data_IF_125369383032
#
_entry.id   IF_125369383032
#
_cell.length_a   1.000
_cell.length_b   1.000
_cell.length_c   1.000
_cell.angle_alpha   90.00
_cell.angle_beta   90.00
_cell.angle_gamma   90.00
#
_symmetry.space_group_name_H-M   'P 1'
#
loop_
_entity.id
_entity.type
_entity.pdbx_description
1 polymer ?
#
# COMPACT_ATOMS: atom_id res chain seq x y z
N UNK A 1 -6.72 42.27 51.07
CA UNK A 1 -4.87 42.66 51.67
C UNK A 1 -4.42 42.63 50.51
N UNK A 2 -4.27 43.55 49.63
CA UNK A 2 -3.30 44.25 49.24
C UNK A 2 -2.54 43.99 48.39
N UNK A 3 -2.49 43.98 47.24
CA UNK A 3 -1.60 45.52 46.45
C UNK A 3 -0.76 45.26 45.37
N UNK A 4 -0.85 45.18 44.45
CA UNK A 4 -0.43 46.82 43.13
C UNK A 4 0.83 46.68 43.21
N UNK A 5 1.36 47.10 42.04
CA UNK A 5 1.50 48.02 41.15
C UNK A 5 2.41 48.31 40.07
N UNK A 6 2.23 48.26 38.77
CA UNK A 6 2.45 49.47 37.97
C UNK A 6 3.79 49.90 37.55
N UNK A 7 4.17 49.80 36.10
CA UNK A 7 3.90 51.09 35.40
C UNK A 7 5.67 50.70 34.61
N UNK A 8 5.16 50.92 33.04
CA UNK A 8 5.18 51.78 32.21
C UNK A 8 7.28 52.68 31.40
N UNK A 9 6.82 52.71 30.26
CA UNK A 9 6.64 53.55 29.12
C UNK A 9 7.50 53.35 27.99
N UNK A 10 7.04 53.39 26.79
CA UNK A 10 6.86 54.23 26.48
C UNK A 10 8.04 55.40 25.42
N UNK A 11 8.44 55.25 24.23
CA UNK A 11 8.64 56.32 23.16
C UNK A 11 8.86 55.90 21.89
N UNK A 12 7.90 55.80 20.70
CA UNK A 12 8.00 56.92 19.82
C UNK A 12 9.26 57.78 19.21
N UNK A 13 9.97 57.41 17.55
CA UNK A 13 9.18 58.61 16.75
C UNK A 13 9.34 57.80 15.31
N UNK A 14 8.53 57.93 14.39
CA UNK A 14 7.61 59.02 13.76
C UNK A 14 8.84 59.42 12.11
N UNK A 15 8.12 59.06 11.08
CA UNK A 15 7.91 59.95 9.97
C UNK A 15 9.36 59.41 8.81
N UNK A 16 8.69 59.42 7.63
CA UNK A 16 8.16 60.35 6.88
C UNK A 16 7.66 59.51 5.33
N UNK A 17 6.83 60.23 4.72
CA UNK A 17 5.93 60.29 3.81
C UNK A 17 6.46 60.33 2.52
N UNK A 18 5.88 60.25 1.41
CA UNK A 18 5.53 60.49 0.28
C UNK A 18 6.80 59.56 -1.66
N UNK A 19 6.23 59.03 -2.38
CA UNK A 19 5.10 59.74 -3.35
C UNK A 19 5.03 58.60 -4.63
N UNK A 20 3.72 58.56 -4.76
CA UNK A 20 2.60 58.59 -5.94
C UNK A 20 3.99 58.16 -7.55
N UNK A 21 3.10 56.86 -7.99
CA UNK A 21 3.52 56.48 -9.46
C UNK A 21 2.51 55.44 -9.54
N UNK A 22 1.97 55.34 -10.19
CA UNK A 22 1.25 54.64 -11.33
C UNK A 22 1.76 53.50 -11.92
N UNK A 23 1.80 52.23 -12.39
CA UNK A 23 1.39 51.47 -13.43
C UNK A 23 0.53 50.16 -13.27
N UNK A 24 -0.33 50.24 -13.76
CA UNK A 24 -1.25 49.38 -14.43
C UNK A 24 -0.30 48.52 -15.44
N UNK A 25 -0.14 46.98 -15.50
CA UNK A 25 -0.18 46.16 -16.42
C UNK A 25 0.20 45.05 -16.21
N UNK A 26 0.09 43.74 -16.39
CA UNK A 26 0.42 42.32 -16.77
C UNK A 26 1.34 41.75 -15.74
N UNK A 27 0.31 40.96 -14.95
CA UNK A 27 1.28 39.82 -14.31
C UNK A 27 -0.05 38.30 -14.09
N UNK A 28 -0.53 38.05 -14.90
CA UNK A 28 -0.54 36.60 -15.10
C UNK A 28 -0.01 35.03 -15.73
N UNK A 29 1.58 35.61 -16.05
CA UNK A 29 2.03 34.66 -16.68
C UNK A 29 3.18 33.47 -15.48
N UNK A 30 3.68 33.87 -14.53
CA UNK A 30 4.30 33.53 -13.79
C UNK A 30 3.86 32.55 -12.45
N UNK A 31 2.86 31.83 -12.52
CA UNK A 31 2.77 30.75 -11.04
C UNK A 31 2.89 29.17 -12.09
N UNK A 32 3.14 29.13 -13.19
CA UNK A 32 3.38 27.72 -13.57
C UNK A 32 5.04 27.10 -13.48
N UNK A 33 5.99 27.93 -13.60
CA UNK A 33 7.01 27.19 -13.39
C UNK A 33 7.76 27.00 -11.57
N UNK A 34 6.82 27.31 -11.04
CA UNK A 34 7.87 27.03 -9.43
C UNK A 34 7.75 26.03 -9.15
N UNK A 35 6.76 24.79 -9.61
CA UNK A 35 6.60 23.49 -9.39
C UNK A 35 7.43 22.86 -10.26
N UNK A 36 8.06 22.95 -11.63
CA UNK A 36 9.19 22.05 -12.60
C UNK A 36 10.22 22.84 -11.66
N UNK A 37 10.81 24.19 -11.25
CA UNK A 37 11.60 24.24 -10.68
C UNK A 37 12.22 23.23 -9.32
N UNK A 38 10.95 23.07 -9.01
CA UNK A 38 11.38 22.06 -7.83
C UNK A 38 11.50 20.79 -7.88
N UNK A 39 11.05 19.83 -8.93
CA UNK A 39 11.13 18.71 -9.54
C UNK A 39 12.73 18.66 -10.04
N UNK A 40 13.04 19.63 -10.68
CA UNK A 40 14.42 19.75 -11.82
C UNK A 40 15.22 19.60 -10.05
N UNK A 41 14.96 21.01 -9.07
CA UNK A 41 16.23 21.08 -8.15
C UNK A 41 16.42 19.41 -7.24
N UNK A 42 15.63 18.34 -7.07
CA UNK A 42 15.33 17.39 -6.22
C UNK A 42 16.46 16.51 -7.27
N UNK A 43 16.17 16.48 -8.71
CA UNK A 43 17.06 15.20 -9.58
C UNK A 43 18.61 15.70 -9.49
N UNK A 44 18.67 17.51 -9.28
CA UNK A 44 19.79 17.90 -9.07
C UNK A 44 20.85 17.89 -7.92
N UNK A 45 19.93 17.23 -7.13
CA UNK A 45 19.93 17.19 -5.53
C UNK A 45 20.93 15.77 -5.33
N UNK A 46 19.70 15.07 -5.75
CA UNK A 46 20.18 13.73 -5.68
C UNK A 46 21.58 13.39 -7.18
N UNK A 47 21.42 14.28 -8.21
CA UNK A 47 23.03 13.64 -9.10
C UNK A 47 23.92 14.44 -8.33
N UNK A 48 24.04 15.50 -7.99
CA UNK A 48 25.42 16.11 -6.85
C UNK A 48 25.57 15.33 -5.71
N UNK A 49 24.57 14.45 -5.13
CA UNK A 49 25.11 13.47 -3.71
C UNK A 49 25.72 12.28 -4.45
N UNK A 50 25.17 11.61 -5.76
CA UNK A 50 25.71 10.78 -6.52
C UNK A 50 27.07 10.95 -6.65
N UNK A 51 27.07 12.31 -7.72
CA UNK A 51 28.56 12.79 -7.68
C UNK A 51 29.69 12.61 -6.81
N UNK A 52 29.10 13.18 -5.64
CA UNK A 52 29.75 13.26 -4.29
C UNK A 52 30.37 11.88 -3.69
N UNK A 53 29.74 10.92 -3.71
CA UNK A 53 29.41 9.76 -3.38
C UNK A 53 31.00 8.83 -4.07
N UNK A 54 31.64 9.48 -5.20
CA UNK A 54 32.72 8.74 -5.86
C UNK A 54 31.55 7.67 -7.07
N UNK A 55 30.11 7.49 -6.65
CA UNK A 55 29.62 6.34 -7.73
C UNK A 55 29.92 6.87 -9.18
N UNK A 56 30.46 6.62 -9.81
CA UNK A 56 30.93 6.90 -11.17
C UNK A 56 31.82 7.57 -12.03
N UNK A 57 32.84 7.15 -12.34
CA UNK A 57 34.17 8.00 -13.16
C UNK A 57 33.61 8.87 -14.44
N UNK A 58 32.83 8.51 -14.65
CA UNK A 58 31.83 9.93 -16.03
C UNK A 58 30.97 10.96 -15.07
N UNK A 59 31.42 12.02 -15.05
CA UNK A 59 30.64 13.38 -14.68
C UNK A 59 29.50 13.66 -15.65
N UNK A 60 28.37 13.11 -15.47
CA UNK A 60 27.19 12.89 -15.74
C UNK A 60 26.97 14.33 -15.89
N UNK A 61 26.49 15.29 -17.43
CA UNK A 61 26.26 16.26 -17.39
C UNK A 61 24.71 17.02 -17.15
N UNK A 62 24.60 17.52 -16.41
CA UNK A 62 23.33 17.95 -15.63
C UNK A 62 21.96 17.76 -16.91
N UNK A 63 22.59 18.73 -17.69
CA UNK A 63 22.00 19.33 -18.19
C UNK A 63 21.16 18.60 -19.35
N UNK A 64 22.27 17.13 -19.76
CA UNK A 64 22.25 16.05 -20.40
C UNK A 64 21.08 15.05 -20.15
N UNK A 65 21.31 14.96 -18.96
CA UNK A 65 20.22 14.46 -17.76
C UNK A 65 18.90 14.79 -18.06
N UNK A 66 18.94 15.81 -17.92
CA UNK A 66 17.51 17.29 -18.19
C UNK A 66 17.21 16.86 -19.29
N UNK A 67 17.68 17.13 -20.33
CA UNK A 67 17.79 17.36 -21.63
C UNK A 67 16.83 15.47 -22.21
N UNK A 68 17.86 14.52 -21.59
CA UNK A 68 17.04 13.16 -22.00
C UNK A 68 15.70 12.69 -21.12
N UNK A 69 15.66 13.14 -19.96
CA UNK A 69 14.48 13.00 -19.34
C UNK A 69 13.34 14.04 -20.04
N UNK A 70 13.34 14.98 -20.59
CA UNK A 70 12.22 15.64 -20.89
C UNK A 70 12.11 15.14 -22.23
N UNK A 71 12.89 14.58 -22.81
CA UNK A 71 12.73 14.14 -24.38
C UNK A 71 12.08 13.21 -23.98
N UNK A 72 12.23 12.06 -23.03
CA UNK A 72 11.54 10.94 -22.86
C UNK A 72 10.19 10.94 -22.32
N UNK A 73 10.02 12.43 -21.54
CA UNK A 73 8.55 13.01 -21.58
C UNK A 73 7.50 12.90 -22.60
N UNK A 74 8.43 13.56 -23.12
CA UNK A 74 7.93 14.51 -24.69
C UNK A 74 7.40 13.06 -25.56
N UNK A 75 8.13 11.80 -25.49
CA UNK A 75 7.84 10.89 -25.89
C UNK A 75 6.56 9.80 -25.44
N UNK A 76 6.55 10.02 -24.47
CA UNK A 76 4.86 9.33 -23.33
C UNK A 76 3.93 10.31 -23.57
N UNK A 77 4.37 11.84 -23.68
CA UNK A 77 2.88 12.47 -23.58
C UNK A 77 2.55 12.05 -25.36
N UNK A 78 3.20 11.38 -26.15
CA UNK A 78 2.74 11.39 -27.76
C UNK A 78 1.63 10.87 -28.01
N UNK A 79 0.62 10.20 -27.10
CA UNK A 79 -0.23 9.40 -27.00
C UNK A 79 -1.16 9.70 -27.58
N UNK A 80 -1.68 9.68 -28.85
CA UNK A 80 -2.76 10.37 -29.46
C UNK A 80 -4.24 10.45 -28.71
N UNK A 81 -4.69 9.68 -27.56
CA UNK A 81 -5.90 9.06 -27.43
C UNK A 81 -5.81 10.43 -25.77
N UNK A 82 -6.85 11.12 -25.60
CA UNK A 82 -6.65 11.25 -24.55
C UNK A 82 -7.66 10.08 -23.62
N UNK A 83 -7.28 9.21 -22.69
CA UNK A 83 -7.88 8.19 -21.76
C UNK A 83 -8.72 8.87 -20.52
N UNK A 84 -10.22 8.87 -20.62
CA UNK A 84 -11.09 9.28 -20.04
C UNK A 84 -11.38 8.27 -18.83
N UNK A 85 -10.97 8.50 -18.00
CA UNK A 85 -10.75 7.61 -16.40
C UNK A 85 -11.34 8.30 -15.11
N UNK A 86 -11.93 7.62 -14.42
CA UNK A 86 -12.82 7.90 -13.19
C UNK A 86 -12.04 7.40 -12.31
N UNK A 87 -11.47 7.83 -11.36
CA UNK A 87 -11.82 7.24 -9.90
C UNK A 87 -12.91 6.99 -8.57
N UNK A 88 -13.47 6.17 -8.45
CA UNK A 88 -14.65 5.93 -7.49
C UNK A 88 -13.67 5.98 -6.13
N UNK A 89 -14.04 6.97 -5.33
CA UNK A 89 -13.22 6.71 -3.88
C UNK A 89 -12.21 7.96 -3.72
N UNK A 90 -12.68 8.62 -2.54
CA UNK A 90 -12.16 10.01 -2.49
C UNK A 90 -10.99 9.66 -1.17
N UNK A 91 -10.80 8.58 -0.82
CA UNK A 91 -9.27 8.28 -0.15
C UNK A 91 -8.09 8.63 -0.52
N UNK A 92 -6.99 9.00 0.25
CA UNK A 92 -5.71 9.41 -0.01
C UNK A 92 -5.35 9.12 -1.31
N UNK A 93 -5.26 7.21 -1.24
CA UNK A 93 -4.51 6.82 -2.67
C UNK A 93 -5.45 6.94 -3.52
N UNK A 94 -7.18 6.87 -4.08
CA UNK A 94 -7.60 7.40 -4.91
C UNK A 94 -7.55 8.78 -5.34
N UNK A 95 -7.25 9.45 -4.22
CA UNK A 95 -7.02 11.01 -4.71
C UNK A 95 -5.58 10.88 -5.58
N UNK A 96 -4.68 10.44 -4.94
CA UNK A 96 -3.28 10.45 -5.47
C UNK A 96 -3.32 10.30 -6.95
N UNK A 97 -4.12 9.09 -6.75
CA UNK A 97 -4.08 8.62 -8.47
C UNK A 97 -4.97 9.26 -9.43
N UNK A 98 -6.13 9.35 -8.92
CA UNK A 98 -6.86 10.75 -9.64
C UNK A 98 -5.71 11.94 -10.39
N UNK A 99 -5.35 12.17 -9.37
CA UNK A 99 -4.44 13.72 -9.42
C UNK A 99 -3.06 12.74 -10.25
N UNK A 100 -2.44 12.26 -10.25
CA UNK A 100 -1.33 11.77 -11.24
C UNK A 100 -2.19 11.37 -12.38
N UNK A 101 -2.96 11.00 -12.95
CA UNK A 101 -3.53 10.42 -14.21
C UNK A 101 -4.05 12.22 -14.39
N UNK A 102 -4.62 13.02 -13.96
CA UNK A 102 -4.89 14.08 -14.75
C UNK A 102 -3.80 15.02 -14.88
N UNK A 103 -2.36 14.78 -14.16
CA UNK A 103 -1.45 15.49 -14.09
C UNK A 103 -0.42 15.04 -15.96
N UNK A 104 -0.97 13.58 -16.09
CA UNK A 104 -0.62 13.20 -17.17
C UNK A 104 -1.24 13.50 -18.47
N UNK A 105 -2.47 14.34 -18.46
CA UNK A 105 -3.26 14.53 -19.54
C UNK A 105 -4.20 13.73 -19.74
N UNK A 106 -4.98 12.78 -18.83
CA UNK A 106 -6.02 12.24 -18.92
C UNK A 106 -6.97 13.06 -18.62
N UNK A 107 -8.20 12.99 -18.72
CA UNK A 107 -9.67 13.42 -18.99
C UNK A 107 -9.92 12.61 -17.48
N UNK A 108 -9.79 13.14 -16.56
CA UNK A 108 -9.99 12.70 -15.06
C UNK A 108 -10.83 12.99 -14.23
N UNK A 109 -11.89 11.88 -13.75
CA UNK A 109 -12.72 12.41 -13.23
C UNK A 109 -12.61 12.03 -11.25
N UNK A 110 -12.85 12.50 -10.10
CA UNK A 110 -12.99 11.98 -9.00
C UNK A 110 -14.12 11.73 -8.53
N UNK A 111 -14.47 10.52 -8.35
CA UNK A 111 -16.34 10.66 -7.55
C UNK A 111 -16.13 10.52 -6.18
N UNK A 112 -16.46 11.43 -5.21
CA UNK A 112 -16.57 11.58 -3.66
C UNK A 112 -18.32 11.20 -3.57
N UNK A 113 -18.30 10.55 -2.50
CA UNK A 113 -19.90 9.67 -2.26
C UNK A 113 -20.49 11.38 -1.53
N UNK A 114 -19.88 12.06 -0.70
CA UNK A 114 -20.02 12.85 0.17
C UNK A 114 -19.90 14.61 -0.80
N UNK A 115 -21.44 15.24 -1.18
CA UNK A 115 -21.30 16.12 -2.01
C UNK A 115 -20.60 17.65 -1.44
N UNK A 116 -20.57 17.63 0.17
CA UNK A 116 -19.74 18.48 0.87
C UNK A 116 -18.39 18.78 0.64
N UNK A 117 -17.74 17.48 0.85
CA UNK A 117 -16.28 17.24 0.18
C UNK A 117 -15.89 17.86 -0.88
N UNK A 118 -17.10 16.99 -1.93
CA UNK A 118 -16.76 17.28 -3.36
C UNK A 118 -16.93 19.39 -3.55
N UNK A 119 -17.83 19.90 -3.22
CA UNK A 119 -18.07 21.05 -3.06
C UNK A 119 -16.61 21.56 -2.70
N UNK A 120 -15.84 21.77 -1.84
CA UNK A 120 -14.90 21.71 -1.01
C UNK A 120 -13.47 21.85 -1.18
N UNK A 121 -13.15 20.25 -2.20
CA UNK A 121 -12.13 19.66 -3.11
C UNK A 121 -12.26 20.58 -4.65
N UNK A 122 -13.39 21.33 -5.29
CA UNK A 122 -13.29 21.85 -5.83
C UNK A 122 -12.76 23.40 -6.04
N UNK A 123 -13.49 23.80 -5.14
CA UNK A 123 -13.23 25.18 -4.65
C UNK A 123 -11.72 25.26 -4.15
N UNK A 124 -11.17 24.56 -3.58
CA UNK A 124 -9.78 24.15 -2.87
C UNK A 124 -8.85 23.67 -3.86
N UNK A 125 -9.17 23.32 -4.40
CA UNK A 125 -8.35 21.87 -5.06
C UNK A 125 -7.67 21.07 -3.98
N UNK A 126 -8.18 20.72 -2.75
CA UNK A 126 -6.98 19.88 -2.17
C UNK A 126 -8.48 19.39 -1.41
N UNK A 127 -7.94 17.75 -1.19
CA UNK A 127 -8.24 17.12 -0.20
C UNK A 127 -8.05 17.16 1.02
N UNK A 128 -8.79 17.91 2.01
CA UNK A 128 -8.51 18.67 3.04
C UNK A 128 -8.57 17.77 4.84
N UNK A 129 -9.47 15.98 4.13
CA UNK A 129 -9.75 15.19 4.66
C UNK A 129 -8.38 13.94 5.06
N UNK A 130 -7.90 13.44 3.40
CA UNK A 130 -7.28 12.26 3.46
C UNK A 130 -5.82 13.17 2.68
N UNK A 131 -5.53 14.11 2.16
CA UNK A 131 -3.96 14.78 1.55
C UNK A 131 -4.03 15.67 2.04
N UNK A 132 -4.08 16.67 3.23
CA UNK A 132 -4.02 18.13 4.07
C UNK A 132 -2.48 18.75 3.71
N UNK A 133 -2.39 19.94 2.92
CA UNK A 133 -1.71 20.19 2.12
C UNK A 133 -1.09 20.22 1.10
N UNK A 134 -1.80 18.93 0.11
CA UNK A 134 -1.27 19.12 -0.99
C UNK A 134 -2.57 19.50 -2.26
N UNK A 135 -1.81 20.19 -3.04
CA UNK A 135 -2.76 20.98 -3.88
C UNK A 135 -3.25 19.83 -5.44
N UNK A 136 -4.30 19.63 -6.04
CA UNK A 136 -4.73 18.64 -6.62
C UNK A 136 -4.38 19.65 -8.27
N UNK A 137 -3.64 18.88 -9.08
CA UNK A 137 -3.92 19.28 -10.33
C UNK A 137 -5.10 20.20 -10.72
N UNK A 138 -4.84 21.29 -11.88
CA UNK A 138 -6.83 22.18 -11.97
C UNK A 138 -7.19 21.11 -13.07
N UNK A 139 -6.71 20.51 -13.88
CA UNK A 139 -7.59 19.58 -14.52
C UNK A 139 -8.49 18.70 -14.12
N UNK A 140 -8.37 18.09 -13.09
CA UNK A 140 -8.73 17.08 -12.14
C UNK A 140 -10.11 17.46 -11.98
N UNK A 141 -11.52 16.97 -12.50
CA UNK A 141 -12.65 17.02 -12.42
C UNK A 141 -13.48 16.52 -10.98
N UNK A 142 -14.39 17.09 -10.44
CA UNK A 142 -14.95 16.29 -9.28
C UNK A 142 -16.51 16.26 -9.18
N UNK A 143 -16.79 15.29 -9.05
CA UNK A 143 -17.98 14.40 -9.00
C UNK A 143 -18.73 13.52 -7.72
N UNK A 144 -19.72 13.92 -7.21
CA UNK A 144 -20.48 13.43 -5.94
C UNK A 144 -21.86 12.57 -6.75
N UNK A 145 -21.95 12.54 -8.21
CA UNK A 145 -22.83 11.76 -9.02
C UNK A 145 -22.23 10.70 -9.71
N UNK A 146 -22.34 9.54 -9.13
CA UNK A 146 -22.17 8.08 -9.72
C UNK A 146 -22.21 8.12 -10.75
N UNK A 147 -23.34 7.97 -11.63
CA UNK A 147 -23.94 7.95 -12.90
C UNK A 147 -22.81 8.73 -14.02
N UNK A 148 -22.73 10.41 -13.70
CA UNK A 148 -22.30 11.10 -14.64
C UNK A 148 -20.72 10.78 -14.45
N UNK A 149 -20.18 10.19 -13.53
CA UNK A 149 -18.70 9.86 -12.95
C UNK A 149 -17.94 8.55 -13.46
N UNK A 150 -19.06 7.69 -14.02
CA UNK A 150 -18.52 6.41 -14.69
C UNK A 150 -19.19 6.46 -15.88
N UNK A 151 -20.22 7.08 -16.54
CA UNK A 151 -20.80 6.77 -18.03
C UNK A 151 -19.45 7.74 -18.76
N UNK A 152 -19.51 7.36 -19.95
CA UNK A 152 -18.68 7.58 -21.05
C UNK A 152 -16.66 7.65 -20.56
N UNK A 153 -16.68 6.57 -19.43
CA UNK A 153 -15.38 6.20 -19.48
C UNK A 153 -14.75 5.21 -19.98
N UNK A 154 -12.90 4.69 -20.27
CA UNK A 154 -12.54 4.01 -20.74
C UNK A 154 -12.34 3.48 -19.50
N UNK A 155 -11.31 3.50 -18.65
CA UNK A 155 -11.21 2.75 -17.05
C UNK A 155 -11.88 3.73 -15.72
N UNK A 156 -12.15 2.38 -15.03
CA UNK A 156 -12.47 3.20 -13.74
C UNK A 156 -11.80 2.32 -12.51
N UNK A 157 -11.33 3.30 -12.05
CA UNK A 157 -10.06 3.00 -11.09
C UNK A 157 -10.95 2.72 -9.73
N UNK A 158 -11.51 1.54 -8.76
CA UNK A 158 -12.11 1.48 -8.07
C UNK A 158 -10.73 1.56 -6.26
N UNK A 159 -11.07 2.48 -6.01
CA UNK A 159 -10.21 2.82 -4.58
C UNK A 159 -11.06 3.53 -3.31
N UNK A 160 -11.85 2.09 -2.92
CA UNK A 160 -13.04 2.07 -1.61
C UNK A 160 -12.54 1.00 -1.12
N UNK A 161 -12.75 1.26 0.12
CA UNK A 161 -13.08 0.24 1.35
C UNK A 161 -13.12 -1.49 0.97
N UNK A 162 -12.31 -2.19 1.01
CA UNK A 162 -13.01 -3.73 1.14
C UNK A 162 -14.35 -3.95 1.36
N UNK A 163 -15.06 -3.62 2.41
CA UNK A 163 -16.14 -3.60 2.93
C UNK A 163 -16.97 -2.61 1.77
N UNK A 164 -17.03 -2.04 0.96
CA UNK A 164 -18.05 -1.26 -0.10
C UNK A 164 -17.46 -1.64 -0.63
N UNK A 165 -17.03 -2.75 -1.25
CA UNK A 165 -16.45 -3.30 -2.81
C UNK A 165 -17.31 -3.46 -3.96
N UNK A 166 -18.11 -4.21 -2.92
CA UNK A 166 -19.33 -5.13 -3.46
C UNK A 166 -20.49 -3.87 -3.90
N UNK A 167 -20.93 -3.62 -3.02
CA UNK A 167 -21.88 -2.52 -3.23
C UNK A 167 -21.86 -1.36 -4.14
N UNK A 168 -20.37 -0.87 -3.95
CA UNK A 168 -20.44 0.08 -4.77
C UNK A 168 -19.82 -0.09 -6.42
N UNK A 169 -19.84 -1.72 -6.71
CA UNK A 169 -20.08 -2.53 -7.93
C UNK A 169 -21.23 -2.87 -8.38
N UNK A 170 -22.63 -3.15 -7.76
CA UNK A 170 -23.80 -3.18 -8.09
C UNK A 170 -23.70 -1.67 -8.00
N UNK A 171 -23.85 -0.75 -7.58
CA UNK A 171 -24.17 0.76 -7.63
C UNK A 171 -23.83 0.96 -8.95
N UNK A 172 -22.70 0.82 -9.82
CA UNK A 172 -22.05 1.25 -10.68
C UNK A 172 -22.53 0.27 -11.63
N UNK A 173 -23.04 -0.52 -11.60
CA UNK A 173 -23.35 -2.31 -12.48
C UNK A 173 -23.98 -1.76 -13.78
N UNK A 174 -25.32 -0.34 -13.65
CA UNK A 174 -25.86 -0.44 -14.63
C UNK A 174 -25.67 0.96 -15.62
N UNK A 175 -24.61 1.06 -15.13
CA UNK A 175 -23.58 2.45 -15.94
C UNK A 175 -22.61 1.53 -16.89
N UNK A 176 -22.38 0.82 -16.55
CA UNK A 176 -21.10 -0.08 -17.62
C UNK A 176 -21.33 -0.12 -18.66
N UNK A 177 -20.74 -0.05 -19.53
CA UNK A 177 -21.23 -0.58 -21.59
C UNK A 177 -19.79 -0.42 -21.66
N UNK A 178 -19.26 -1.44 -21.70
CA UNK A 178 -17.57 -1.73 -21.98
C UNK A 178 -16.13 -1.03 -21.84
N UNK A 179 -16.36 -0.40 -20.37
CA UNK A 179 -15.80 0.03 -19.27
C UNK A 179 -15.08 -0.99 -18.85
N UNK A 180 -13.59 -0.83 -18.74
CA UNK A 180 -12.51 -1.59 -18.04
C UNK A 180 -12.51 -0.85 -16.14
N UNK A 181 -12.19 -2.08 -15.47
CA UNK A 181 -12.28 -2.08 -14.14
C UNK A 181 -11.02 -2.66 -13.60
N UNK A 182 -10.23 -1.23 -13.11
CA UNK A 182 -9.09 -1.64 -12.11
C UNK A 182 -9.16 -1.28 -10.72
N UNK A 183 -9.13 -2.07 -9.93
CA UNK A 183 -9.19 -2.05 -8.88
C UNK A 183 -7.93 -1.81 -8.10
N UNK A 184 -8.24 -0.64 -7.15
CA UNK A 184 -7.25 -0.32 -6.28
C UNK A 184 -7.21 -0.15 -4.55
N UNK A 185 -7.92 -1.19 -4.52
CA UNK A 185 -8.64 -1.61 -3.00
C UNK A 185 -7.52 -3.04 -2.73
N UNK A 186 -6.86 -2.75 -1.74
CA UNK A 186 -6.67 -3.91 -0.92
C UNK A 186 -7.05 -4.60 0.25
N UNK A 187 -7.44 -5.66 0.07
CA UNK A 187 -7.86 -6.70 1.24
C UNK A 187 -8.85 -7.53 0.46
N UNK A 188 -9.70 -8.56 1.57
CA UNK A 188 -10.48 -8.96 1.10
C UNK A 188 -11.89 -8.95 1.34
N UNK A 189 -12.78 -9.89 0.82
CA UNK A 189 -14.96 -9.38 1.68
C UNK A 189 -14.78 -10.30 2.76
N UNK A 190 -15.38 -9.67 3.46
CA UNK A 190 -15.59 -10.38 4.74
C UNK A 190 -16.52 -11.64 4.74
N UNK A 191 -16.44 -12.72 5.71
CA UNK A 191 -17.19 -13.76 5.35
C UNK A 191 -16.98 -14.61 4.39
N UNK A 192 -17.24 -13.65 2.88
CA UNK A 192 -16.41 -14.81 1.73
C UNK A 192 -14.50 -15.00 1.49
N UNK A 193 -14.12 -14.28 2.23
CA UNK A 193 -12.73 -14.82 1.79
C UNK A 193 -12.26 -14.39 -0.13
N UNK A 194 -13.26 -13.82 -0.31
CA UNK A 194 -13.57 -13.28 -2.00
C UNK A 194 -12.31 -12.21 -2.12
N UNK A 195 -11.18 -12.06 -3.33
CA UNK A 195 -10.73 -11.13 -3.53
C UNK A 195 -11.52 -10.23 -4.38
N UNK A 196 -10.67 -9.26 -4.76
CA UNK A 196 -12.10 -8.22 -4.88
C UNK A 196 -11.76 -8.32 -6.79
N UNK A 197 -10.72 -8.92 -7.17
CA UNK A 197 -11.02 -9.44 -8.67
C UNK A 197 -12.57 -10.72 -8.56
N UNK A 198 -12.49 -11.56 -7.76
CA UNK A 198 -13.14 -12.43 -7.51
C UNK A 198 -14.70 -11.74 -7.53
N UNK A 199 -14.68 -10.51 -6.31
CA UNK A 199 -15.95 -9.65 -6.82
C UNK A 199 -16.27 -8.95 -7.62
N UNK A 200 -15.12 -8.69 -8.81
CA UNK A 200 -15.79 -8.41 -10.17
C UNK A 200 -16.11 -8.88 -10.66
N UNK A 201 -15.20 -10.58 -10.83
CA UNK A 201 -15.92 -11.53 -11.87
C UNK A 201 -17.69 -11.60 -11.28
N UNK A 202 -18.04 -12.06 -10.00
CA UNK A 202 -19.37 -12.47 -9.80
C UNK A 202 -20.36 -10.89 -10.01
N UNK A 203 -19.87 -9.54 -9.96
CA UNK A 203 -20.81 -8.86 -10.35
C UNK A 203 -21.07 -8.70 -11.49
N UNK A 204 -19.57 -8.69 -12.47
CA UNK A 204 -19.71 -7.89 -13.75
C UNK A 204 -19.12 -9.15 -14.24
N UNK A 205 -19.40 -10.29 -14.68
CA UNK A 205 -18.18 -11.04 -15.62
C UNK A 205 -17.99 -11.08 -16.81
N UNK A 206 -18.89 -9.68 -17.83
CA UNK A 206 -18.22 -9.18 -19.15
C UNK A 206 -16.99 -8.80 -19.09
N UNK A 207 -16.85 -7.98 -18.17
CA UNK A 207 -16.14 -6.79 -17.93
C UNK A 207 -14.55 -6.70 -17.87
N UNK A 208 -13.83 -6.44 -18.44
CA UNK A 208 -12.32 -6.72 -18.61
C UNK A 208 -12.02 -5.98 -17.25
N UNK A 209 -10.99 -6.27 -16.63
CA UNK A 209 -10.62 -6.06 -15.37
C UNK A 209 -8.93 -6.26 -15.07
N UNK A 210 -8.61 -5.12 -14.12
CA UNK A 210 -7.10 -5.99 -13.45
C UNK A 210 -7.20 -5.33 -11.83
N UNK A 211 -5.78 -5.81 -11.54
CA UNK A 211 -5.49 -5.30 -9.68
C UNK A 211 -4.28 -4.28 -10.14
N UNK A 212 -4.30 -3.34 -9.22
CA UNK A 212 -3.05 -2.10 -9.14
C UNK A 212 -2.72 -2.14 -7.50
N UNK A 213 -1.29 -3.17 -7.30
CA UNK A 213 -0.59 -2.75 -5.99
C UNK A 213 1.15 -2.38 -6.06
N UNK A 214 1.56 -2.66 -5.02
CA UNK A 214 2.95 -2.25 -4.86
C UNK A 214 2.65 -0.91 -3.81
N UNK A 215 4.39 -0.79 -3.73
CA UNK A 215 4.96 0.55 -2.45
C UNK A 215 4.34 1.93 -2.39
N UNK A 216 2.91 2.28 -2.54
CA UNK A 216 2.22 3.14 -3.03
C UNK A 216 1.48 4.02 -1.51
N UNK A 217 2.51 5.02 -0.84
CA UNK A 217 2.36 5.72 -0.19
C UNK A 217 1.74 7.17 -0.85
N UNK A 218 0.72 7.16 -0.47
CA UNK A 218 -0.21 8.43 -1.44
C UNK A 218 0.73 9.57 -0.89
N UNK A 219 1.30 9.73 -0.11
CA UNK A 219 2.18 11.05 0.31
C UNK A 219 3.52 11.07 -0.27
N UNK A 220 4.09 10.77 -0.41
CA UNK A 220 5.17 10.42 -1.22
C UNK A 220 4.93 10.38 -3.07
N UNK A 221 3.45 9.63 -3.37
CA UNK A 221 3.43 10.21 -4.53
C UNK A 221 2.91 11.73 -4.91
N UNK A 222 2.04 12.25 -4.21
CA UNK A 222 1.86 13.41 -4.18
C UNK A 222 3.31 14.64 -3.86
N UNK A 223 4.26 14.13 -3.42
CA UNK A 223 5.47 14.94 -2.98
C UNK A 223 6.29 14.54 -4.33
N UNK A 224 6.04 13.87 -5.68
CA UNK A 224 7.00 13.62 -6.60
C UNK A 224 8.27 12.63 -6.36
N UNK A 225 7.99 12.16 -5.36
CA UNK A 225 9.14 10.60 -4.70
C UNK A 225 9.24 9.63 -5.25
N UNK A 226 9.90 9.34 -6.07
CA UNK A 226 10.21 8.00 -7.31
C UNK A 226 9.79 6.85 -6.62
N UNK A 227 8.21 6.58 -7.58
CA UNK A 227 7.97 5.37 -6.83
C UNK A 227 7.30 4.33 -8.11
N UNK A 228 6.95 3.35 -7.68
CA UNK A 228 6.38 2.25 -8.69
C UNK A 228 5.57 1.54 -8.27
N UNK A 229 4.32 1.21 -8.87
CA UNK A 229 2.95 -0.07 -8.87
C UNK A 229 3.72 -0.59 -10.38
N UNK A 230 2.41 -2.13 -9.60
CA UNK A 230 2.55 -3.05 -10.53
C UNK A 230 0.70 -3.00 -11.21
N UNK A 231 1.14 -3.25 -12.46
CA UNK A 231 -1.16 -3.55 -12.75
C UNK A 231 -1.00 -5.11 -13.48
N UNK A 232 -1.84 -5.88 -12.76
CA UNK A 232 -2.24 -7.02 -13.13
C UNK A 232 -3.18 -6.73 -13.84
N UNK A 233 -2.96 -7.92 -15.39
CA UNK A 233 -4.25 -7.90 -15.56
C UNK A 233 -4.32 -9.28 -16.86
N UNK A 234 -5.36 -10.11 -17.20
CA UNK A 234 -5.11 -11.10 -18.52
C UNK A 234 -5.15 -9.88 -20.04
N UNK A 235 -6.20 -9.17 -19.68
CA UNK A 235 -6.09 -7.70 -20.96
C UNK A 235 -4.46 -7.21 -21.18
N UNK A 236 -4.07 -7.47 -21.90
CA UNK A 236 -2.53 -6.62 -22.21
C UNK A 236 -3.19 -5.06 -22.47
N UNK A 237 -4.25 -4.88 -23.73
CA UNK A 237 -4.24 -3.58 -23.81
C UNK A 237 -5.13 -2.68 -22.66
N UNK A 238 -5.68 -3.34 -21.53
CA UNK A 238 -5.83 -3.00 -20.15
C UNK A 238 -4.63 -2.51 -19.97
N UNK A 239 -3.09 -3.55 -19.21
CA UNK A 239 -2.57 -3.22 -18.81
C UNK A 239 -1.48 -1.66 -19.46
N UNK A 240 -1.74 -1.48 -20.72
CA UNK A 240 -0.54 -0.67 -21.97
C UNK A 240 -1.85 0.80 -21.07
N UNK A 241 -3.08 0.76 -21.00
CA UNK A 241 -3.78 2.01 -20.98
C UNK A 241 -3.74 2.49 -19.95
N UNK A 242 -3.51 1.68 -18.92
CA UNK A 242 -3.21 2.04 -17.54
C UNK A 242 -2.17 2.52 -17.34
N UNK A 243 -0.52 2.00 -17.77
CA UNK A 243 0.26 2.05 -18.08
C UNK A 243 0.84 3.86 -18.58
N UNK A 244 -0.04 3.78 -19.82
CA UNK A 244 0.08 5.25 -20.53
C UNK A 244 -0.87 6.42 -19.25
N UNK A 245 -2.01 5.77 -18.72
CA UNK A 245 -2.25 7.01 -17.51
C UNK A 245 -1.60 7.63 -16.69
N UNK A 246 -0.75 6.62 -16.29
CA UNK A 246 -0.17 6.33 -14.82
C UNK A 246 1.48 6.91 -15.04
N UNK A 247 2.18 6.35 -16.17
CA UNK A 247 3.32 6.32 -15.90
C UNK A 247 4.05 7.72 -16.34
N UNK A 248 4.89 8.09 -15.42
CA UNK A 248 5.44 9.57 -15.53
C UNK A 248 6.89 9.22 -15.05
N UNK A 249 8.06 10.61 -15.21
CA UNK A 249 9.09 10.54 -14.36
C UNK A 249 9.24 9.85 -13.36
N UNK A 250 8.59 10.37 -12.41
CA UNK A 250 8.41 9.65 -10.54
C UNK A 250 7.86 8.89 -10.41
N UNK A 251 6.71 7.88 -11.56
CA UNK A 251 5.94 6.78 -11.08
C UNK A 251 5.65 6.01 -12.08
N UNK A 252 6.53 5.13 -11.75
CA UNK A 252 6.42 4.19 -13.06
C UNK A 252 5.54 2.69 -12.52
N UNK A 253 4.76 2.30 -13.61
CA UNK A 253 4.09 1.13 -13.95
C UNK A 253 4.74 0.28 -14.89
N UNK A 254 4.96 -1.25 -13.81
CA UNK A 254 5.49 -2.33 -14.32
C UNK A 254 4.10 -3.36 -14.48
N UNK A 255 4.16 -4.30 -15.69
CA UNK A 255 2.72 -4.99 -15.58
C UNK A 255 3.06 -6.51 -15.56
N UNK A 256 1.79 -7.26 -14.92
CA UNK A 256 1.56 -8.08 -14.70
C UNK A 256 0.55 -9.38 -15.01
N UNK A 257 0.49 -10.36 -15.45
CA UNK A 257 -0.75 -11.41 -15.98
C UNK A 257 -1.22 -12.16 -14.27
N UNK A 258 -0.13 -12.49 -13.65
CA UNK A 258 -0.67 -12.92 -12.15
C UNK A 258 -1.51 -11.87 -11.38
N UNK A 259 -2.90 -11.56 -11.65
CA UNK A 259 -3.78 -11.18 -10.50
C UNK A 259 -3.79 -11.19 -9.01
N UNK A 260 -3.86 -12.92 -9.49
CA UNK A 260 -4.18 -13.32 -7.71
C UNK A 260 -3.03 -12.54 -6.81
N UNK A 261 -1.80 -13.05 -7.44
CA UNK A 261 -0.32 -13.06 -6.36
C UNK A 261 -0.36 -11.39 -6.60
N UNK A 262 -0.50 -10.61 -6.97
CA UNK A 262 -0.78 -9.36 -6.85
C UNK A 262 -1.48 -8.20 -6.16
N UNK A 263 -2.65 -9.27 -5.76
CA UNK A 263 -3.60 -8.59 -5.03
C UNK A 263 -3.52 -9.27 -3.61
N UNK A 264 -3.15 -10.87 -3.25
CA UNK A 264 -2.56 -11.15 -2.34
C UNK A 264 -1.79 -10.46 -1.54
N UNK A 265 -0.22 -10.03 -2.44
CA UNK A 265 0.97 -9.51 -1.64
C UNK A 265 0.10 -8.26 -1.39
N UNK A 266 -0.69 -7.33 -1.91
CA UNK A 266 -1.18 -6.18 -1.49
C UNK A 266 -2.24 -6.31 -0.04
N UNK A 267 -3.06 -7.45 0.17
CA UNK A 267 -3.78 -7.85 1.34
C UNK A 267 -3.17 -8.37 2.45
N UNK A 268 -2.15 -9.32 2.19
CA UNK A 268 -1.47 -9.91 3.16
C UNK A 268 -0.54 -9.14 4.11
N UNK A 269 0.18 -8.46 3.31
CA UNK A 269 1.01 -7.32 3.94
C UNK A 269 0.74 -6.57 4.90
N UNK A 270 -0.54 -6.40 4.96
CA UNK A 270 -1.12 -5.85 6.33
C UNK A 270 -1.71 -6.39 7.34
N UNK A 271 -1.15 -7.75 7.85
CA UNK A 271 -0.81 -8.48 8.51
C UNK A 271 0.20 -8.16 9.13
N UNK A 272 1.49 -8.24 8.60
CA UNK A 272 2.89 -8.26 8.99
C UNK A 272 2.96 -6.76 9.58
N UNK A 273 2.44 -5.91 8.71
CA UNK A 273 2.42 -4.00 8.80
C UNK A 273 2.00 -4.36 10.70
N UNK A 274 1.01 -5.07 10.91
CA UNK A 274 0.77 -5.02 12.55
C UNK A 274 2.00 -5.46 13.31
N UNK A 275 2.27 -6.56 12.73
CA UNK A 275 3.27 -7.20 13.28
C UNK A 275 4.70 -6.63 13.64
N UNK A 276 4.88 -6.11 12.91
CA UNK A 276 6.25 -5.21 12.72
C UNK A 276 5.99 -4.02 13.46
N UNK A 277 4.93 -3.34 14.01
CA UNK A 277 4.09 -2.35 14.45
C UNK A 277 4.71 -2.83 15.70
N UNK A 278 4.00 -3.96 16.18
CA UNK A 278 3.87 -4.48 17.96
C UNK A 278 5.38 -4.86 18.26
N UNK A 279 6.46 -5.16 16.86
CA UNK A 279 7.74 -5.34 17.70
C UNK A 279 8.33 -4.29 17.63
N UNK A 280 7.97 -3.28 17.02
CA UNK A 280 8.72 -1.79 17.21
C UNK A 280 8.86 -0.76 18.18
N UNK A 281 7.08 -1.46 18.92
CA UNK A 281 6.81 -0.77 20.72
C UNK A 281 7.91 -1.37 21.42
N UNK A 282 8.76 -2.74 21.40
CA UNK A 282 9.41 -3.43 22.17
C UNK A 282 11.11 -2.85 21.67
N UNK A 283 11.04 -1.74 21.21
CA UNK A 283 12.21 -1.49 20.99
C UNK A 283 13.16 -2.63 20.15
N UNK A 284 12.81 -3.85 19.92
CA UNK A 284 13.72 -4.77 19.01
C UNK A 284 14.78 -4.29 18.11
N UNK A 285 15.78 -4.65 17.59
CA UNK A 285 16.84 -4.69 16.99
C UNK A 285 16.37 -4.95 15.50
N UNK A 286 17.23 -4.94 14.73
CA UNK A 286 17.59 -4.69 13.13
C UNK A 286 17.48 -5.87 12.82
N UNK A 287 18.44 -7.34 13.43
CA UNK A 287 18.27 -8.62 13.28
C UNK A 287 16.77 -9.44 13.42
N UNK A 288 16.40 -8.74 14.25
CA UNK A 288 14.75 -9.19 14.75
C UNK A 288 13.77 -8.69 13.39
N UNK A 289 13.77 -7.55 13.29
CA UNK A 289 12.90 -6.70 12.20
C UNK A 289 13.29 -7.80 10.16
N UNK A 290 14.75 -7.64 10.10
CA UNK A 290 14.88 -8.58 9.23
C UNK A 290 14.25 -9.49 9.01
N UNK A 291 14.74 -10.93 10.70
CA UNK A 291 13.97 -12.22 10.66
C UNK A 291 12.84 -11.83 10.49
N UNK A 292 11.82 -10.85 11.00
CA UNK A 292 10.05 -11.13 11.12
C UNK A 292 9.31 -10.82 9.31
N UNK A 293 10.33 -10.11 8.67
CA UNK A 293 10.06 -9.78 7.46
C UNK A 293 10.58 -10.80 6.45
N UNK A 294 11.20 -11.75 6.71
CA UNK A 294 11.54 -12.63 6.08
C UNK A 294 11.01 -13.50 6.25
N UNK A 295 10.45 -13.73 7.53
CA UNK A 295 9.58 -15.39 7.71
C UNK A 295 7.89 -14.42 7.39
N UNK A 296 7.65 -13.40 7.27
CA UNK A 296 6.75 -12.56 6.94
C UNK A 296 6.20 -13.30 5.57
N UNK A 297 7.40 -13.12 4.85
CA UNK A 297 7.63 -13.17 3.14
C UNK A 297 7.40 -14.78 2.92
N UNK A 298 7.72 -15.52 3.46
CA UNK A 298 7.55 -17.06 3.30
C UNK A 298 6.40 -17.44 3.35
N UNK A 299 5.36 -16.94 4.72
CA UNK A 299 3.78 -16.61 5.03
C UNK A 299 2.91 -16.62 3.78
N UNK A 300 3.44 -15.41 3.26
CA UNK A 300 2.94 -14.20 2.19
C UNK A 300 2.81 -15.48 0.84
N UNK A 301 4.07 -16.23 0.87
CA UNK A 301 4.23 -16.37 -0.87
C UNK A 301 3.64 -18.05 -0.53
N UNK A 302 3.73 -19.00 0.87
CA UNK A 302 2.89 -19.81 1.03
C UNK A 302 1.56 -19.83 0.97
N UNK A 303 0.82 -18.94 1.60
CA UNK A 303 -0.38 -18.74 1.27
C UNK A 303 -1.09 -18.47 -0.10
N UNK A 304 -0.07 -17.77 -0.87
CA UNK A 304 -0.46 -17.25 -1.91
C UNK A 304 -0.36 -18.28 -3.17
N UNK A 305 0.56 -19.19 -2.69
CA UNK A 305 0.64 -20.29 -3.91
C UNK A 305 -0.34 -21.28 -3.72
N UNK A 306 -0.92 -21.61 -2.32
CA UNK A 306 -2.18 -22.41 -2.41
C UNK A 306 -3.59 -21.71 -2.35
N UNK A 307 -3.47 -20.27 -2.86
CA UNK A 307 -4.38 -19.54 -3.67
C UNK A 307 -4.55 -19.64 -5.11
N UNK A 308 -3.35 -20.05 -5.87
CA UNK A 308 -3.19 -19.80 -6.88
C UNK A 308 -2.59 -19.02 -7.39
N UNK A 309 -1.36 -18.09 -6.65
CA UNK A 309 -0.88 -16.95 -7.37
C UNK A 309 0.96 -17.93 -7.06
N UNK A 310 1.15 -16.84 -8.46
CA UNK A 310 3.02 -17.55 -8.85
C UNK A 310 3.88 -17.07 -7.68
N UNK A 311 4.06 -17.80 -7.16
CA UNK A 311 5.41 -17.67 -5.69
C UNK A 311 6.69 -16.73 -6.18
N UNK A 312 6.65 -16.20 -7.51
CA UNK A 312 7.69 -15.38 -7.32
C UNK A 312 7.53 -13.96 -7.54
N UNK A 313 5.51 -14.05 -7.96
CA UNK A 313 5.59 -12.23 -7.55
C UNK A 313 5.46 -12.16 -6.55
N UNK A 314 5.58 -12.68 -5.60
CA UNK A 314 6.25 -12.41 -4.05
C UNK A 314 7.76 -11.61 -3.91
N UNK A 315 8.20 -11.89 -4.77
CA UNK A 315 9.70 -11.08 -4.82
C UNK A 315 9.70 -9.92 -5.35
N UNK A 316 8.08 -9.08 -6.02
CA UNK A 316 8.13 -8.46 -7.08
C UNK A 316 7.59 -7.12 -5.74
N UNK A 317 7.01 -6.06 -6.79
CA UNK A 317 6.96 -4.82 -6.19
C UNK A 317 5.96 -4.92 -5.57
N UNK A 318 4.87 -5.96 -5.38
CA UNK A 318 3.60 -6.16 -4.69
C UNK A 318 3.87 -7.37 -4.00
N UNK A 319 4.74 -7.91 -3.97
CA UNK A 319 4.95 -8.92 -2.54
C UNK A 319 6.15 -8.27 -1.53
N UNK A 320 7.53 -8.43 -1.95
CA UNK A 320 8.25 -7.65 -1.12
C UNK A 320 8.67 -6.41 -0.56
N UNK A 321 8.19 -5.70 -2.02
CA UNK A 321 8.57 -3.94 -2.39
C UNK A 321 7.26 -3.64 -1.39
N UNK A 322 6.32 -4.00 -1.53
CA UNK A 322 5.19 -3.44 -0.79
C UNK A 322 4.93 -3.52 0.83
N UNK A 323 5.68 -5.20 1.03
CA UNK A 323 5.84 -5.36 1.96
C UNK A 323 6.88 -4.86 3.52
N UNK A 324 7.99 -4.63 2.45
CA UNK A 324 8.76 -3.32 3.26
C UNK A 324 8.55 -2.25 3.65
N UNK A 325 7.73 -1.58 2.83
CA UNK A 325 7.48 -0.04 2.90
C UNK A 325 6.19 -0.07 3.59
N UNK A 326 5.12 -0.78 3.81
CA UNK A 326 4.48 -0.47 4.85
C UNK A 326 4.92 -1.47 6.29
N UNK A 327 5.47 -1.95 6.09
CA UNK A 327 6.54 -2.59 7.68
C UNK A 327 7.61 -1.46 8.56
N UNK A 328 7.86 -0.70 7.60
CA UNK A 328 9.22 0.52 7.86
C UNK A 328 8.24 1.41 7.77
N UNK A 329 7.70 1.77 7.93
CA UNK A 329 6.71 3.24 7.38
C UNK A 329 5.87 3.97 8.60
N UNK A 330 5.86 5.06 9.38
CA UNK A 330 4.95 5.20 10.75
C UNK A 330 3.87 5.71 9.52
N UNK A 331 3.74 5.88 8.39
CA UNK A 331 2.83 6.59 7.77
C UNK A 331 1.29 5.17 7.38
N UNK A 332 2.25 4.23 7.46
CA UNK A 332 1.35 2.77 7.61
C UNK A 332 0.26 3.16 8.67
N UNK A 333 -0.93 2.83 8.47
CA UNK A 333 -1.84 2.62 9.71
C UNK A 333 -1.80 1.16 10.26
N UNK A 334 -1.36 0.53 9.32
CA UNK A 334 -1.33 -1.01 10.33
C UNK A 334 0.38 -1.24 11.19
N UNK A 335 1.30 -0.47 10.73
CA UNK A 335 2.02 -0.77 11.84
C UNK A 335 1.58 0.42 12.62
N UNK A 336 0.77 1.47 12.76
CA UNK A 336 0.67 2.43 14.01
C UNK A 336 -0.26 2.01 14.65
N UNK A 337 -1.06 0.83 14.67
CA UNK A 337 -1.98 0.21 15.34
C UNK A 337 -1.00 -0.95 15.83
N UNK A 338 -0.29 -1.94 15.43
CA UNK A 338 0.61 -2.66 15.64
C UNK A 338 1.65 -2.17 17.00
N UNK A 339 2.06 -1.10 17.08
CA UNK A 339 2.80 -0.11 17.80
C UNK A 339 1.80 0.44 18.68
N UNK A 340 0.51 0.48 18.98
CA UNK A 340 -0.03 1.04 19.96
C UNK A 340 -1.05 -0.57 20.37
N UNK A 341 -0.82 -1.55 19.89
CA UNK A 341 -1.38 -2.82 20.41
C UNK A 341 0.04 -3.21 21.60
N UNK A 342 1.48 -3.39 20.67
CA UNK A 342 2.45 -3.66 21.42
C UNK A 342 2.95 -2.57 22.76
N UNK A 343 2.41 -1.42 22.98
CA UNK A 343 1.95 -0.85 24.02
C UNK A 343 1.02 -0.99 25.19
N UNK A 344 0.47 -2.17 25.07
CA UNK A 344 -0.23 -2.52 26.05
C UNK A 344 -1.89 -1.90 25.28
N UNK A 345 -2.01 -1.43 24.59
CA UNK A 345 -3.71 -0.49 24.09
C UNK A 345 -4.50 -1.45 23.81
N UNK A 346 -5.71 -1.49 23.79
CA UNK A 346 -6.27 -2.48 23.37
C UNK A 346 -7.10 -2.43 21.98
N UNK A 347 -7.23 -3.23 21.01
CA UNK A 347 -7.69 -2.96 19.61
C UNK A 347 -8.75 -1.70 19.37
N UNK A 348 -9.84 -2.04 20.05
CA UNK A 348 -10.72 -1.01 20.26
C UNK A 348 -10.38 0.55 20.39
N UNK A 349 -9.35 1.01 21.17
CA UNK A 349 -9.26 1.94 21.86
C UNK A 349 -8.16 2.52 20.82
N UNK A 350 -7.23 1.35 20.17
CA UNK A 350 -6.19 1.99 19.17
C UNK A 350 -7.05 2.31 17.76
N UNK A 351 -7.95 1.36 17.16
CA UNK A 351 -8.72 1.31 16.06
C UNK A 351 -9.47 3.26 16.01
N UNK A 352 -9.74 3.30 17.47
CA UNK A 352 -10.61 4.67 17.75
C UNK A 352 -9.89 6.01 17.79
N UNK A 353 -8.58 5.50 18.41
CA UNK A 353 -7.58 6.48 18.00
C UNK A 353 -7.03 6.86 16.98
N UNK A 354 -6.65 5.71 15.74
CA UNK A 354 -6.61 6.25 14.70
C UNK A 354 -7.24 6.84 13.56
N UNK A 355 -9.18 6.60 14.37
CA UNK A 355 -10.27 7.17 13.33
C UNK A 355 -10.63 6.56 11.84
N UNK A 356 -9.77 6.13 11.67
CA UNK A 356 -10.19 5.15 10.35
C UNK A 356 -9.75 3.32 10.43
N UNK A 357 -10.48 3.01 9.47
CA UNK A 357 -10.70 1.36 9.10
C UNK A 357 -9.11 0.91 9.13
N UNK A 358 -8.88 -0.24 10.06
CA UNK A 358 -7.80 -1.23 10.34
C UNK A 358 -7.91 -2.27 9.04
N UNK A 359 -7.80 -2.15 7.52
CA UNK A 359 -7.59 -3.25 6.94
C UNK A 359 -7.06 -4.79 7.21
N UNK A 360 -5.64 -4.36 8.14
CA UNK A 360 -5.11 -5.98 8.53
C UNK A 360 -5.93 -6.57 9.51
N UNK A 361 -6.76 -6.05 10.51
CA UNK A 361 -7.31 -6.73 11.83
C UNK A 361 -8.10 -7.39 10.74
N UNK A 362 -9.18 -7.26 10.18
CA UNK A 362 -9.87 -7.44 9.53
C UNK A 362 -9.21 -9.18 8.44
N UNK A 363 -8.24 -8.72 7.68
CA UNK A 363 -7.24 -9.41 7.42
C UNK A 363 -6.97 -10.90 8.43
N UNK A 364 -6.26 -10.51 9.25
CA UNK A 364 -5.73 -11.26 10.11
C UNK A 364 -6.79 -12.68 10.47
N UNK A 365 -7.98 -11.81 11.11
CA UNK A 365 -8.95 -13.06 11.48
C UNK A 365 -9.73 -13.91 10.13
N UNK A 366 -9.88 -13.47 8.51
CA UNK A 366 -9.70 -14.15 7.46
C UNK A 366 -8.89 -14.81 7.11
N UNK A 367 -7.83 -14.73 7.38
CA UNK A 367 -6.31 -15.36 6.95
C UNK A 367 -6.63 -16.38 8.07
N UNK A 368 -6.22 -16.27 9.14
CA UNK A 368 -6.38 -17.33 10.40
C UNK A 368 -7.34 -18.59 10.01
N UNK A 369 -8.34 -18.58 9.94
CA UNK A 369 -9.86 -18.93 9.45
C UNK A 369 -9.36 -19.85 8.21
N UNK A 370 -9.12 -19.26 6.99
CA UNK A 370 -9.29 -19.84 5.56
C UNK A 370 -7.47 -20.90 6.23
N UNK A 371 -6.29 -20.26 6.97
CA UNK A 371 -5.65 -20.94 6.61
C UNK A 371 -5.75 -22.42 7.55
N UNK A 372 -6.45 -22.22 8.71
CA UNK A 372 -6.61 -23.22 9.92
C UNK A 372 -7.43 -24.39 8.77
N UNK A 373 -8.77 -23.63 8.79
CA UNK A 373 -9.49 -24.69 7.46
C UNK A 373 -8.53 -25.71 6.00
N UNK A 374 -7.62 -24.92 5.96
CA UNK A 374 -6.82 -25.73 4.80
C UNK A 374 -5.61 -26.29 5.21
N UNK A 375 -4.97 -26.42 6.25
CA UNK A 375 -3.60 -26.95 6.92
C UNK A 375 -2.85 -25.82 6.39
N UNK A 376 -2.92 -24.56 6.47
CA UNK A 376 -1.96 -23.46 6.13
C UNK A 376 -0.85 -23.06 7.02
N UNK A 377 0.40 -23.49 7.01
CA UNK A 377 1.57 -22.72 8.22
C UNK A 377 1.69 -21.45 8.08
N UNK A 378 1.01 -21.11 9.30
CA UNK A 378 0.82 -19.50 8.86
C UNK A 378 1.40 -19.03 10.42
N UNK A 379 2.08 -19.27 11.35
CA UNK A 379 2.80 -19.07 12.46
C UNK A 379 2.48 -17.36 13.01
N UNK A 380 2.99 -16.57 12.25
CA UNK A 380 2.74 -15.50 12.46
C UNK A 380 1.49 -14.65 12.51
N UNK A 381 0.62 -14.66 11.59
CA UNK A 381 -0.89 -14.83 11.66
C UNK A 381 -1.35 -15.39 12.84
N UNK A 382 -1.19 -16.71 13.03
CA UNK A 382 -2.33 -17.01 14.01
C UNK A 382 -1.37 -16.56 15.27
N UNK A 383 -0.42 -16.22 15.60
CA UNK A 383 0.08 -15.68 16.65
C UNK A 383 -0.68 -14.00 16.54
N UNK A 384 -0.47 -13.15 15.85
CA UNK A 384 -0.93 -12.10 15.77
C UNK A 384 -2.63 -12.14 16.18
N UNK A 385 -3.19 -13.04 15.73
CA UNK A 385 -4.49 -13.49 15.96
C UNK A 385 -5.10 -13.97 17.30
N UNK A 386 -3.98 -14.70 18.26
CA UNK A 386 -4.39 -15.12 19.53
C UNK A 386 -3.78 -13.68 20.37
N UNK A 387 -3.17 -12.95 19.95
CA UNK A 387 -2.86 -11.51 20.63
C UNK A 387 -4.23 -10.47 20.64
N UNK A 388 -4.55 -10.23 19.34
CA UNK A 388 -5.94 -9.70 18.87
C UNK A 388 -7.19 -10.28 19.28
N UNK A 389 -7.41 -11.58 19.25
CA UNK A 389 -9.08 -11.88 19.57
C UNK A 389 -9.08 -12.92 20.56
N UNK A 390 -7.91 -13.61 21.12
CA UNK A 390 -7.59 -14.37 22.41
C UNK A 390 -7.17 -13.77 23.83
N UNK A 391 -6.99 -12.55 23.61
CA UNK A 391 -6.03 -11.76 24.77
C UNK A 391 -5.31 -12.26 25.16
N UNK A 392 -4.09 -12.76 24.50
CA UNK A 392 -3.08 -13.44 24.69
C UNK A 392 -2.07 -12.40 24.73
N UNK A 393 -0.85 -12.39 25.77
CA UNK A 393 -0.16 -11.66 25.68
C UNK A 393 0.94 -11.71 24.63
N UNK A 394 1.39 -10.47 23.82
CA UNK A 394 2.12 -10.06 22.47
C UNK A 394 3.83 -10.43 22.75
N UNK A 395 4.25 -10.67 24.10
CA UNK A 395 5.82 -10.80 24.25
C UNK A 395 5.55 -12.48 24.53
N UNK A 396 4.37 -13.07 25.16
CA UNK A 396 4.83 -14.51 25.22
C UNK A 396 4.23 -15.03 23.72
N UNK A 397 3.74 -14.76 23.22
CA UNK A 397 3.21 -15.48 22.10
C UNK A 397 4.26 -15.13 21.38
N UNK A 398 5.22 -14.41 21.20
CA UNK A 398 6.70 -13.52 20.58
C UNK A 398 8.04 -14.81 20.94
N UNK A 399 7.89 -14.94 22.31
CA UNK A 399 8.56 -16.10 22.47
C UNK A 399 8.32 -17.24 22.27
N UNK A 400 7.44 -17.55 22.57
CA UNK A 400 6.82 -19.25 21.78
C UNK A 400 7.14 -19.37 20.31
N UNK A 401 6.85 -18.12 19.43
CA UNK A 401 7.09 -18.03 18.00
C UNK A 401 8.95 -18.41 17.82
N UNK A 402 9.78 -17.84 18.75
CA UNK A 402 11.48 -18.38 19.06
C UNK A 402 11.42 -19.75 19.32
N UNK A 403 10.86 -20.48 20.08
CA UNK A 403 11.39 -22.10 20.39
C UNK A 403 10.57 -22.67 19.69
N UNK A 404 9.78 -22.35 18.30
CA UNK A 404 8.97 -23.30 17.57
C UNK A 404 10.13 -24.09 16.82
N UNK A 405 10.65 -25.30 16.70
CA UNK A 405 11.26 -26.66 16.35
C UNK A 405 12.03 -25.88 14.68
N UNK A 406 13.01 -26.59 14.64
CA UNK A 406 13.65 -26.47 13.05
C UNK A 406 13.28 -26.27 11.70
N UNK A 407 13.35 -25.37 11.15
CA UNK A 407 12.30 -25.72 10.09
C UNK A 407 13.56 -24.89 8.52
N UNK A 408 13.26 -25.19 7.47
CA UNK A 408 14.18 -25.26 6.23
C UNK A 408 13.94 -23.19 6.02
N UNK A 409 14.90 -22.39 6.34
CA UNK A 409 15.20 -20.87 5.78
C UNK A 409 13.95 -20.77 4.22
N UNK A 410 14.55 -21.22 3.01
CA UNK A 410 13.47 -21.20 2.07
C UNK A 410 12.71 -22.28 1.79
N UNK A 411 11.78 -22.01 1.95
CA UNK A 411 10.66 -22.95 2.28
C UNK A 411 9.89 -22.18 0.22
N UNK A 412 10.46 -22.64 -1.03
CA UNK A 412 10.00 -22.66 -1.89
C UNK A 412 8.88 -23.78 -2.25
N UNK A 413 8.21 -23.35 -2.19
CA UNK A 413 6.55 -24.32 -2.77
C UNK A 413 6.51 -23.70 -4.78
N UNK A 414 7.40 -24.60 -5.47
CA UNK A 414 7.16 -24.47 -6.34
C UNK A 414 5.80 -24.77 -6.98
N UNK A 415 4.91 -23.96 -8.05
CA UNK A 415 3.68 -25.09 -8.30
C UNK A 415 3.54 -26.38 -8.76
N UNK A 416 2.65 -26.93 -7.81
CA UNK A 416 2.52 -28.44 -8.07
C UNK A 416 3.07 -28.80 -9.18
N UNK A 417 3.96 -29.38 -9.36
CA UNK A 417 4.14 -30.65 -10.41
C UNK A 417 3.71 -31.61 -9.58
N UNK A 418 2.53 -32.33 -9.76
CA UNK A 418 1.93 -33.30 -8.81
C UNK A 418 3.01 -34.59 -8.97
N UNK A 419 3.90 -34.45 -9.34
CA UNK A 419 5.56 -35.83 -8.89
C UNK A 419 6.24 -35.10 -7.84
N UNK A 420 5.88 -34.19 -7.25
CA UNK A 420 6.60 -33.78 -5.43
C UNK A 420 5.77 -34.11 -4.43
N UNK A 421 4.90 -34.69 -4.33
CA UNK A 421 3.70 -34.81 -3.49
C UNK A 421 4.72 -36.00 -2.63
N UNK A 422 5.62 -36.75 -3.24
CA UNK A 422 6.26 -37.51 -2.07
C UNK A 422 7.14 -36.88 -1.44
N UNK A 423 8.10 -36.01 -1.68
CA UNK A 423 9.18 -35.38 -1.27
C UNK A 423 8.57 -34.80 0.08
N UNK A 424 7.41 -33.87 -0.02
CA UNK A 424 7.08 -33.51 0.96
C UNK A 424 6.26 -34.65 2.07
N UNK A 425 5.58 -35.28 1.53
CA UNK A 425 5.64 -36.59 2.30
C UNK A 425 6.86 -37.32 3.32
N UNK A 426 7.78 -37.33 2.86
CA UNK A 426 9.21 -37.82 3.25
C UNK A 426 9.83 -37.06 4.34
N UNK A 427 9.35 -35.72 3.73
CA UNK A 427 10.06 -34.92 4.60
C UNK A 427 9.03 -34.49 6.09
N UNK A 428 7.79 -34.78 6.02
CA UNK A 428 6.87 -34.79 7.11
C UNK A 428 6.82 -36.48 7.55
N UNK A 429 7.25 -37.25 7.42
CA UNK A 429 7.11 -38.69 8.13
C UNK A 429 8.82 -38.66 8.50
N UNK A 430 9.68 -38.01 8.07
CA UNK A 430 11.24 -37.87 9.12
C UNK A 430 11.09 -37.09 10.20
N UNK A 431 10.02 -36.35 9.96
CA UNK A 431 9.84 -35.18 11.52
C UNK A 431 8.93 -36.33 12.43
N UNK A 432 8.40 -36.96 12.36
CA UNK A 432 6.72 -38.14 12.93
C UNK A 432 8.08 -39.12 13.26
N UNK A 433 9.21 -39.37 13.04
CA UNK A 433 10.29 -41.18 13.49
C UNK A 433 10.66 -40.17 14.82
N UNK A 434 11.51 -38.51 14.85
CA UNK A 434 12.11 -38.01 15.75
C UNK A 434 11.60 -38.53 17.25
N UNK A 435 10.14 -38.22 17.49
CA UNK A 435 9.23 -38.16 18.55
C UNK A 435 8.64 -39.15 19.03
N UNK A 436 9.13 -40.84 18.41
CA UNK A 436 9.01 -42.02 18.79
C UNK A 436 9.92 -42.71 19.60
N UNK A 437 10.79 -42.18 19.72
CA UNK A 437 12.47 -43.03 20.12
C UNK A 437 12.60 -42.20 21.62
N UNK A 438 12.24 -41.23 21.64
CA UNK A 438 12.04 -40.76 23.32
C UNK A 438 11.40 -41.13 24.22
N UNK A 439 10.28 -41.81 24.05
CA UNK A 439 9.58 -42.65 24.77
C UNK A 439 9.58 -44.26 25.55
N UNK A 440 10.77 -44.49 24.92
CA UNK A 440 11.00 -46.11 25.03
C UNK A 440 12.41 -46.29 26.40
N UNK A 441 12.77 -45.26 26.78
CA UNK A 441 13.82 -45.70 27.93
C UNK A 441 13.27 -45.29 29.24
N UNK A 442 12.19 -45.38 29.56
CA UNK A 442 12.18 -44.78 31.10
C UNK A 442 11.34 -45.77 31.91
N UNK A 443 11.49 -47.25 31.42
CA UNK A 443 10.39 -48.26 31.99
C UNK A 443 11.42 -49.45 32.31
N UNK A 444 12.63 -48.93 32.86
CA UNK A 444 13.58 -50.61 33.03
C UNK A 444 14.68 -50.42 34.43
N UNK A 445 13.76 -50.09 35.79
CA UNK A 445 14.89 -49.99 36.33
C UNK A 445 13.92 -49.78 37.63
N UNK A 446 12.99 -50.73 38.32
CA UNK A 446 13.07 -50.70 39.30
C UNK A 446 12.57 -52.56 39.97
N UNK A 447 12.94 -53.47 39.90
CA UNK A 447 12.21 -54.53 40.26
C UNK A 447 13.71 -55.41 40.51
N UNK A 448 14.82 -55.28 41.75
CA UNK A 448 15.17 -56.34 42.24
C UNK A 448 15.99 -56.15 43.15
N UNK A 449 15.45 -55.97 44.64
CA UNK A 449 16.05 -56.41 45.76
C UNK A 449 14.73 -56.63 46.47
N UNK A 450 14.42 -57.48 46.54
CA UNK A 450 14.27 -58.18 48.31
C UNK A 450 13.72 -60.26 48.03
N UNK A 451 15.18 -60.88 47.93
CA UNK A 451 14.86 -62.07 48.62
C UNK A 451 16.31 -62.74 49.15
#
# INVERSE_FOLDING_TARGET
>A
MTSSSDEDKQNQNANNADTVGRDKSNNSENNNNSNENKSTGLIASILDRATKSGFGRKKLNPNKVEAAVAKQMDQIHKSPEKIRLTVVGGGSFGTAMANLAARNGCDTTIWVRNKRTVKSMAKTQMNKKYLPGYKLDNRLKYSYDLESAVKDKDIIFLAVPSSAFRETLKNIKPFISGQSIVSLTKGMEKDTFALMSDIIKDELPEVNFGVMSGPNLAVEIMKNMPSATVIASESEPLRHAVQAALHSAFFRVFASDDIRGVELGGALKNIYAIAMGMAAAYDVGENTKAMLLTRSLAEMSRFGVEEGANPLTFLGLSGVGDLYATCNSELSRNFRIGNMLGRGMTIDAAVKKLGQTAEGVNTIQQVHEKASKQGIYMPITHALHAVIYEDKAALGVALHLMEAGFRSDVEFVMPHDHSNASLTAQINAASSTSDSDNNSDNHKSNNDKNK
#
